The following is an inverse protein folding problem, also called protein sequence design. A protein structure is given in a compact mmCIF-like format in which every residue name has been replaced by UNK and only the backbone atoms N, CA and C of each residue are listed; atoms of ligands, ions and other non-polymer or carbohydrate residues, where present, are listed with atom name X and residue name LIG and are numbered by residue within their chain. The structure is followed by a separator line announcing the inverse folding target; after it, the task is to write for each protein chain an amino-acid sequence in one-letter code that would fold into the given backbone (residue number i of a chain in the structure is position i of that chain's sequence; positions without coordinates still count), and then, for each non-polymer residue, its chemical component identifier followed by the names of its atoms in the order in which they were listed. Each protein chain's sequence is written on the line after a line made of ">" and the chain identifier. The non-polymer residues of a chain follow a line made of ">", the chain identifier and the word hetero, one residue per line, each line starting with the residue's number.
data_IF_590117688769
#
_entry.id   IF_590117688769
#
_cell.length_a   1.000
_cell.length_b   1.000
_cell.length_c   1.000
_cell.angle_alpha   90.00
_cell.angle_beta   90.00
_cell.angle_gamma   90.00
#
_symmetry.space_group_name_H-M   'P 1'
#
loop_
_entity.id
_entity.type
_entity.pdbx_description
1 polymer ?
#
# COMPACT_ATOMS: atom_id res chain seq x y z
N UNK A 1 -19.23 -0.39 -6.46
CA UNK A 1 -18.65 -0.11 -5.47
C UNK A 1 -17.44 0.80 -5.67
N UNK A 2 -17.45 1.91 -5.62
CA UNK A 2 -15.68 2.39 -5.45
C UNK A 2 -15.01 2.10 -5.06
N UNK A 3 -13.86 2.64 -4.91
CA UNK A 3 -12.97 2.51 -3.51
C UNK A 3 -12.66 2.84 -2.63
N UNK A 4 -13.80 3.36 -2.23
CA UNK A 4 -14.10 4.74 -0.68
C UNK A 4 -15.12 4.24 -0.01
N UNK A 5 -14.19 3.47 1.04
CA UNK A 5 -14.98 3.22 2.62
C UNK A 5 -15.48 4.15 3.53
N UNK A 6 -16.88 3.95 3.82
CA UNK A 6 -17.03 5.37 5.16
C UNK A 6 -16.64 5.17 6.07
N UNK A 7 -16.08 5.99 6.87
CA UNK A 7 -15.32 6.14 8.61
C UNK A 7 -16.76 5.36 9.15
N UNK A 8 -16.65 4.58 10.04
CA UNK A 8 -17.10 3.96 10.79
C UNK A 8 -18.52 4.46 11.76
N UNK A 9 -19.00 5.10 11.40
CA UNK A 9 -20.13 6.25 11.12
C UNK A 9 -21.26 5.34 11.05
N UNK A 10 -22.39 5.54 11.87
CA UNK A 10 -24.08 5.19 11.79
C UNK A 10 -24.23 5.66 10.15
N UNK A 11 -24.54 5.09 9.32
CA UNK A 11 -25.33 4.89 7.83
C UNK A 11 -26.27 6.12 7.98
N UNK A 12 -26.37 7.27 7.85
CA UNK A 12 -27.78 7.79 7.89
C UNK A 12 -27.22 9.09 6.81
N UNK A 13 -28.57 9.84 6.19
CA UNK A 13 -28.58 10.56 5.32
C UNK A 13 -27.53 11.56 5.20
N UNK A 14 -27.56 12.17 6.57
CA UNK A 14 -26.25 13.04 6.59
C UNK A 14 -24.65 12.60 6.74
N UNK A 15 -24.61 11.32 7.18
CA UNK A 15 -23.29 10.98 7.02
C UNK A 15 -23.07 10.66 5.73
N UNK A 16 -24.02 10.31 4.75
CA UNK A 16 -23.85 9.96 3.26
C UNK A 16 -23.70 11.04 2.49
N UNK A 17 -24.41 12.02 2.69
CA UNK A 17 -23.91 13.07 2.04
C UNK A 17 -22.74 14.05 2.37
N UNK A 18 -22.18 14.04 3.62
CA UNK A 18 -20.95 14.35 4.11
C UNK A 18 -20.04 13.68 3.44
N UNK A 19 -19.73 12.62 3.23
CA UNK A 19 -18.95 11.63 2.49
C UNK A 19 -18.94 11.95 1.15
N UNK A 20 -20.18 11.65 0.68
CA UNK A 20 -20.23 12.31 -0.66
C UNK A 20 -19.62 13.57 -1.55
N UNK A 21 -20.06 14.85 -0.48
CA UNK A 21 -18.66 16.55 -0.73
C UNK A 21 -17.39 15.94 -0.47
N UNK A 22 -16.45 15.02 0.53
CA UNK A 22 -15.50 15.08 1.18
C UNK A 22 -15.16 14.07 -0.35
N UNK A 23 -15.72 12.55 -1.06
CA UNK A 23 -15.17 12.25 -2.65
C UNK A 23 -15.19 13.07 -3.48
N UNK A 24 -15.99 14.10 -3.11
CA UNK A 24 -16.06 14.92 -4.50
C UNK A 24 -15.09 15.74 -4.20
N UNK A 25 -14.68 16.63 -3.45
CA UNK A 25 -13.86 17.69 -3.18
C UNK A 25 -12.40 16.70 -2.79
N UNK A 26 -12.08 15.66 -3.24
CA UNK A 26 -11.09 15.04 -3.09
C UNK A 26 -10.15 14.78 -2.28
N UNK A 27 -10.94 14.92 -0.69
CA UNK A 27 -10.53 15.23 0.52
C UNK A 27 -10.10 13.54 1.28
N UNK A 28 -10.93 12.66 0.29
CA UNK A 28 -10.89 11.39 1.04
C UNK A 28 -10.06 10.43 -0.08
N UNK A 29 -9.01 9.82 0.54
CA UNK A 29 -7.77 8.49 -0.38
C UNK A 29 -8.70 7.11 -0.45
N UNK A 30 -8.89 6.72 -1.60
CA UNK A 30 -8.86 5.78 -1.82
C UNK A 30 -9.13 4.55 -0.79
N UNK A 31 -9.47 4.02 0.01
CA UNK A 31 -9.55 2.61 0.63
C UNK A 31 -9.28 1.66 0.04
N UNK A 32 -7.84 0.99 0.09
CA UNK A 32 -7.33 0.02 -0.38
C UNK A 32 -7.74 -1.35 0.65
N UNK A 33 -7.88 -2.50 -0.21
CA UNK A 33 -8.23 -3.70 0.18
C UNK A 33 -6.86 -4.54 1.40
N UNK A 34 -6.82 -4.45 2.35
CA UNK A 34 -5.83 -5.71 2.91
C UNK A 34 -5.92 -6.25 3.47
N UNK A 35 -5.40 -7.48 3.49
CA UNK A 35 -5.79 -8.45 4.85
C UNK A 35 -4.54 -8.39 6.20
N UNK A 36 -4.94 -8.62 7.08
CA UNK A 36 -3.76 -8.97 8.13
C UNK A 36 -2.91 -9.21 7.74
N UNK A 37 -1.35 -8.74 8.57
CA UNK A 37 -0.43 -9.46 8.63
C UNK A 37 -0.02 -10.45 9.42
N UNK A 38 0.01 -12.16 8.66
CA UNK A 38 -0.02 -12.91 9.81
C UNK A 38 1.62 -13.02 10.35
N UNK A 39 1.33 -13.61 11.89
CA UNK A 39 2.36 -13.09 12.84
C UNK A 39 3.27 -14.18 12.08
N UNK A 40 3.19 -15.37 11.41
CA UNK A 40 3.95 -16.21 10.97
C UNK A 40 4.99 -16.22 9.40
N UNK A 41 4.30 -15.03 9.00
CA UNK A 41 4.40 -13.87 7.59
C UNK A 41 6.17 -14.09 6.63
N UNK A 42 6.81 -14.18 7.77
CA UNK A 42 8.30 -14.23 7.16
C UNK A 42 9.09 -16.11 7.45
N UNK A 43 7.94 -17.06 8.31
CA UNK A 43 8.67 -17.68 8.91
C UNK A 43 9.27 -19.00 7.62
N UNK A 44 8.46 -19.06 6.45
CA UNK A 44 8.38 -19.55 5.47
C UNK A 44 9.56 -19.30 4.37
N UNK A 45 10.10 -20.41 3.69
CA UNK A 45 10.94 -19.78 2.57
C UNK A 45 10.26 -19.04 1.56
N UNK A 46 8.94 -18.64 1.33
CA UNK A 46 8.02 -18.14 0.77
C UNK A 46 7.61 -17.23 2.00
N UNK A 47 7.77 -15.80 1.39
CA UNK A 47 7.59 -14.67 2.51
C UNK A 47 6.03 -14.52 2.02
N UNK A 48 5.21 -14.82 2.92
CA UNK A 48 3.80 -14.11 2.67
C UNK A 48 3.75 -12.54 2.71
N UNK A 49 3.08 -11.60 1.81
CA UNK A 49 2.89 -10.41 1.94
C UNK A 49 1.25 -10.31 1.43
N UNK A 50 0.63 -8.96 2.20
CA UNK A 50 -0.30 -8.68 2.60
C UNK A 50 -0.05 -7.01 2.03
N UNK A 51 -1.43 -5.92 1.93
CA UNK A 51 -1.59 -4.90 1.15
C UNK A 51 -0.66 -4.11 2.55
N UNK A 52 -0.49 -4.13 3.72
CA UNK A 52 -0.03 -3.79 5.07
C UNK A 52 1.82 -3.91 5.07
N UNK A 53 2.28 -4.71 4.67
CA UNK A 53 3.59 -4.61 4.42
C UNK A 53 4.22 -5.23 3.50
N UNK A 54 2.83 -5.23 2.49
CA UNK A 54 3.90 -4.92 0.75
C UNK A 54 5.35 -4.00 0.54
N UNK A 55 4.99 -2.80 0.73
CA UNK A 55 5.32 -1.44 0.21
C UNK A 55 6.91 -1.65 1.15
N UNK A 56 6.81 -2.03 2.39
CA UNK A 56 7.94 -2.21 2.93
C UNK A 56 8.97 -3.47 3.02
N UNK A 57 8.42 -3.99 2.37
CA UNK A 57 9.21 -5.68 1.87
C UNK A 57 9.73 -5.37 0.56
N UNK A 58 8.75 -5.26 -0.70
CA UNK A 58 8.80 -5.27 -2.17
C UNK A 58 9.83 -3.68 -2.22
N UNK A 59 9.60 -2.30 -1.52
CA UNK A 59 10.57 -1.52 -1.71
C UNK A 59 11.85 -1.57 -0.78
N UNK A 60 12.41 -2.11 -0.81
CA UNK A 60 13.47 -2.17 0.74
C UNK A 60 15.01 -2.34 -0.06
N UNK A 61 15.28 -1.53 -0.15
CA UNK A 61 16.61 -0.67 -1.16
C UNK A 61 17.45 -1.77 -0.76
N UNK A 62 17.57 -2.62 -0.38
CA UNK A 62 18.90 -3.80 0.63
C UNK A 62 18.40 -5.01 -0.24
N UNK A 63 17.44 -4.96 -0.36
CA UNK A 63 16.70 -6.53 -1.03
C UNK A 63 16.36 -6.49 -2.42
N UNK A 64 16.68 -7.77 -2.93
CA UNK A 64 15.74 -8.56 -4.17
C UNK A 64 14.75 -8.80 -4.42
N UNK A 65 13.79 -8.33 -4.21
CA UNK A 65 12.65 -9.26 -3.94
C UNK A 65 11.43 -9.45 -5.14
N UNK A 66 11.03 -10.96 -5.12
CA UNK A 66 10.34 -11.31 -6.02
C UNK A 66 9.36 -11.87 -5.88
N UNK A 67 7.96 -11.17 -5.96
CA UNK A 67 6.85 -11.23 -5.61
C UNK A 67 5.69 -11.94 -6.78
N UNK A 68 5.27 -13.50 -6.46
CA UNK A 68 4.43 -13.70 -6.86
C UNK A 68 2.85 -13.50 -6.66
N UNK A 69 1.96 -12.56 -7.46
CA UNK A 69 0.39 -12.50 -7.37
C UNK A 69 -0.31 -13.72 -7.68
N UNK A 70 -1.03 -14.03 -6.91
CA UNK A 70 -2.14 -15.22 -7.20
C UNK A 70 -3.44 -15.31 -6.55
N UNK A 71 -4.20 -15.96 -7.09
CA UNK A 71 -5.45 -16.07 -6.66
C UNK A 71 -5.51 -17.48 -6.15
N UNK A 72 -6.33 -17.67 -4.67
CA UNK A 72 -6.27 -18.99 -4.27
C UNK A 72 -7.16 -20.15 -5.34
N UNK A 73 -8.06 -19.76 -6.11
CA UNK A 73 -9.10 -20.20 -6.85
C UNK A 73 -8.15 -20.48 -8.70
N UNK A 74 -6.91 -20.36 -8.52
CA UNK A 74 -6.09 -20.43 -10.11
C UNK A 74 -5.67 -21.58 -10.18
N UNK A 75 -6.17 -22.51 -10.95
CA UNK A 75 -5.64 -23.69 -11.07
C UNK A 75 -3.74 -23.61 -11.54
N UNK A 76 -3.45 -22.48 -12.62
CA UNK A 76 -1.72 -22.23 -12.60
C UNK A 76 -1.08 -21.76 -11.66
N UNK A 77 -1.85 -20.86 -10.74
CA UNK A 77 -1.08 -20.47 -9.57
C UNK A 77 -0.83 -21.92 -8.67
N UNK A 78 -1.63 -22.83 -8.34
CA UNK A 78 -1.28 -24.16 -8.10
C UNK A 78 -0.50 -25.07 -8.29
N UNK A 79 -0.34 -25.09 -10.02
CA UNK A 79 0.76 -26.01 -10.11
C UNK A 79 1.80 -25.23 -10.38
N UNK A 80 2.12 -23.73 -10.47
CA UNK A 80 3.28 -23.32 -10.04
C UNK A 80 3.56 -23.16 -8.59
N UNK A 81 3.13 -23.62 -7.71
CA UNK A 81 3.31 -23.52 -6.22
C UNK A 81 4.44 -24.46 -5.78
N UNK A 82 4.63 -25.76 -6.47
CA UNK A 82 5.56 -26.34 -6.47
C UNK A 82 6.70 -25.85 -6.57
N UNK A 83 6.74 -25.51 -8.06
CA UNK A 83 8.24 -25.07 -8.29
C UNK A 83 8.66 -23.23 -7.37
N UNK A 84 7.51 -22.74 -7.53
CA UNK A 84 7.62 -21.68 -6.33
C UNK A 84 8.80 -21.70 -5.14
N UNK A 85 7.96 -22.63 -4.01
CA UNK A 85 8.50 -23.33 -3.32
C UNK A 85 9.98 -23.90 -3.24
N UNK A 86 9.98 -24.85 -4.04
CA UNK A 86 11.92 -24.97 -4.29
C UNK A 86 12.71 -23.77 -5.08
N UNK A 87 11.84 -23.27 -5.79
CA UNK A 87 12.72 -21.22 -6.09
C UNK A 87 12.93 -20.51 -4.60
N UNK A 88 12.07 -20.63 -3.89
CA UNK A 88 12.48 -20.22 -2.23
C UNK A 88 13.22 -20.99 -1.16
N UNK A 89 13.30 -22.03 -1.59
CA UNK A 89 13.74 -23.01 -0.86
C UNK A 89 15.37 -22.54 -1.11
N UNK A 90 15.94 -22.90 -2.53
CA UNK A 90 17.14 -22.33 -3.34
C UNK A 90 18.10 -20.99 -2.78
N UNK A 91 16.94 -19.87 -2.83
CA UNK A 91 17.31 -18.79 -2.35
C UNK A 91 17.28 -18.06 -0.42
N UNK A 92 16.77 -18.91 -0.09
CA UNK A 92 16.58 -18.96 1.38
C UNK A 92 18.25 -18.42 2.14
N UNK A 93 18.69 -18.90 2.12
CA UNK A 93 20.44 -18.49 2.50
C UNK A 93 20.88 -17.37 1.72
N UNK A 94 20.29 -16.73 0.97
CA UNK A 94 21.34 -15.50 0.45
C UNK A 94 20.31 -14.20 1.28
N UNK A 95 21.58 -13.44 1.29
CA UNK A 95 20.84 -12.31 2.08
C UNK A 95 20.47 -11.38 1.47
N UNK A 96 20.06 -11.02 0.08
CA UNK A 96 19.65 -10.22 -0.97
C UNK A 96 18.84 -10.50 -1.55
N UNK A 97 18.42 -11.75 -1.24
CA UNK A 97 17.22 -12.11 -2.07
C UNK A 97 15.67 -12.52 -1.31
N UNK A 98 14.75 -12.06 -1.40
CA UNK A 98 13.53 -12.35 -1.42
C UNK A 98 12.55 -12.86 -1.99
N UNK A 99 11.90 -13.93 -2.15
CA UNK A 99 11.04 -14.73 -2.42
C UNK A 99 9.63 -14.86 -1.84
N UNK A 100 8.66 -14.22 -2.42
CA UNK A 100 7.78 -13.92 -1.43
C UNK A 100 6.29 -13.92 -2.56
N UNK A 101 4.86 -14.15 -2.03
CA UNK A 101 3.54 -13.92 -2.72
C UNK A 101 2.45 -13.15 -2.07
N UNK A 102 1.52 -13.34 -2.89
CA UNK A 102 0.73 -12.21 -2.25
C UNK A 102 -0.15 -12.50 -2.82
N UNK A 103 -1.67 -13.06 -2.33
CA UNK A 103 -3.09 -12.95 -2.37
C UNK A 103 -3.45 -11.91 -3.55
N UNK A 104 -3.38 -11.38 -4.47
CA UNK A 104 -4.02 -10.85 -5.10
C UNK A 104 -5.51 -9.56 -5.17
N UNK A 105 -6.90 -10.83 -4.73
CA UNK A 105 -7.81 -11.21 -4.71
C UNK A 105 -8.43 -10.52 -3.56
N UNK A 106 -7.45 -10.47 -2.31
CA UNK A 106 -7.68 -10.46 -1.00
C UNK A 106 -7.11 -8.92 -0.59
N UNK A 107 -5.61 -8.51 -1.45
CA UNK A 107 -5.00 -7.27 -1.40
C UNK A 107 -4.71 -6.25 -2.50
N UNK A 108 -5.05 -5.29 -2.27
CA UNK A 108 -4.80 -4.27 -3.46
C UNK A 108 -3.66 -3.05 -3.06
N UNK A 109 -2.89 -3.21 -3.89
CA UNK A 109 -1.46 -2.58 -4.12
C UNK A 109 -1.37 -1.29 -4.95
N UNK A 110 -1.57 -0.02 -4.36
CA UNK A 110 -1.36 1.23 -4.98
C UNK A 110 -0.53 1.33 -6.25
N UNK A 111 -1.28 1.75 -7.21
CA UNK A 111 -0.30 1.58 -8.95
C UNK A 111 -0.03 0.43 -9.22
N UNK A 112 -0.50 -0.65 -8.44
CA UNK A 112 0.09 -2.02 -9.05
C UNK A 112 -1.14 -3.07 -9.58
N UNK A 113 -2.09 -2.79 -9.74
CA UNK A 113 -3.19 -3.27 -10.31
C UNK A 113 -2.62 -4.33 -10.75
N UNK A 114 -3.20 -5.83 -10.65
CA UNK A 114 -3.03 -6.92 -10.94
C UNK A 114 -4.37 -7.63 -11.70
N UNK A 115 -4.15 -7.86 -12.83
CA UNK A 115 -5.64 -8.37 -13.46
C UNK A 115 -5.85 -9.42 -13.94
N UNK A 116 -4.40 -10.59 -13.88
CA UNK A 116 -4.23 -11.65 -14.10
C UNK A 116 -3.29 -12.94 -13.29
N UNK A 117 -3.73 -13.84 -13.45
CA UNK A 117 -2.87 -14.90 -12.44
C UNK A 117 -2.40 -16.17 -13.05
N UNK A 118 -1.41 -16.46 -12.88
CA UNK A 118 -0.34 -15.79 -12.00
C UNK A 118 0.47 -14.73 -12.31
N UNK A 119 0.79 -13.45 -11.41
CA UNK A 119 1.34 -12.65 -12.19
C UNK A 119 2.84 -12.75 -11.31
N UNK A 120 4.10 -12.32 -11.56
CA UNK A 120 5.70 -12.62 -11.23
C UNK A 120 5.73 -11.03 -11.13
N UNK A 121 6.71 -10.58 -10.53
CA UNK A 121 7.23 -9.15 -10.46
C UNK A 121 8.01 -9.28 -9.58
N UNK A 122 9.22 -8.64 -10.36
CA UNK A 122 10.80 -8.33 -9.65
C UNK A 122 10.74 -7.23 -9.35
N UNK A 123 11.83 -6.61 -7.91
CA UNK A 123 11.54 -5.37 -7.47
C UNK A 123 13.29 -5.38 -6.96
N UNK A 124 14.32 -4.94 -8.06
CA UNK A 124 15.68 -5.14 -7.50
C UNK A 124 16.03 -4.27 -6.60
N UNK A 125 17.04 -4.39 -6.22
CA UNK A 125 17.76 -3.61 -4.27
C UNK A 125 18.37 -2.53 -5.57
N UNK A 126 17.98 -1.08 -4.47
CA UNK A 126 19.07 -0.02 -5.22
C UNK A 126 17.51 1.34 -4.86
N UNK A 127 18.73 2.63 -5.05
CA UNK A 127 17.78 3.72 -4.49
C UNK A 127 17.30 4.13 -5.62
N UNK A 128 16.18 4.53 -5.17
CA UNK A 128 14.51 5.42 -6.65
C UNK A 128 14.02 3.86 -7.19
N UNK A 129 14.26 2.68 -7.08
CA UNK A 129 13.83 1.50 -7.95
C UNK A 129 12.81 1.08 -7.61
N UNK A 130 11.74 2.01 -7.34
CA UNK A 130 10.52 1.88 -7.61
C UNK A 130 10.01 1.30 -8.70
N UNK A 131 9.50 -0.29 -9.02
CA UNK A 131 9.09 -0.58 -10.32
C UNK A 131 7.92 0.37 -10.93
N UNK A 132 8.37 1.08 -12.12
CA UNK A 132 7.60 2.47 -12.73
C UNK A 132 6.36 1.90 -13.51
N UNK A 133 5.29 2.36 -12.97
CA UNK A 133 3.74 2.02 -12.87
C UNK A 133 3.21 1.50 -13.64
N UNK A 134 3.95 1.30 -15.15
CA UNK A 134 3.49 0.82 -16.11
C UNK A 134 4.62 0.16 -16.91
N UNK A 135 4.41 -1.42 -17.59
CA UNK A 135 4.68 -1.83 -18.32
C UNK A 135 5.99 -2.61 -17.97
N UNK A 136 6.47 -4.02 -18.48
CA UNK A 136 7.96 -4.53 -19.08
C UNK A 136 8.55 -3.58 -19.40
N UNK A 137 9.88 -3.16 -18.63
CA UNK A 137 11.07 -2.92 -19.67
C UNK A 137 11.23 -1.38 -20.15
N UNK A 138 11.68 -0.70 -19.10
CA UNK A 138 13.12 0.38 -20.15
C UNK A 138 13.69 0.99 -18.79
N UNK A 139 14.55 0.42 -18.50
CA UNK A 139 15.82 1.15 -17.65
C UNK A 139 15.61 2.26 -17.48
N UNK A 140 15.16 3.24 -16.86
CA UNK A 140 15.11 4.28 -16.71
C UNK A 140 16.56 5.08 -16.89
N UNK A 141 17.19 6.07 -17.16
CA UNK A 141 18.27 6.97 -17.54
C UNK A 141 19.39 6.54 -16.26
N UNK A 142 20.40 6.20 -16.41
CA UNK A 142 20.99 6.60 -14.92
C UNK A 142 20.35 8.05 -13.64
N UNK A 143 20.37 8.34 -12.52
CA UNK A 143 19.86 8.94 -12.24
C UNK A 143 20.83 10.04 -12.10
N UNK A 144 21.14 11.26 -12.51
CA UNK A 144 21.95 12.43 -12.89
C UNK A 144 22.01 12.81 -11.38
N UNK A 145 22.97 12.48 -10.96
CA UNK A 145 23.50 13.26 -9.50
C UNK A 145 23.11 14.51 -9.20
N UNK A 146 22.16 14.82 -7.95
CA UNK A 146 21.75 16.00 -8.01
C UNK A 146 22.82 17.49 -7.83
N UNK A 147 22.67 18.13 -8.87
CA UNK A 147 23.63 19.27 -9.11
C UNK A 147 23.90 20.18 -7.19
N UNK A 148 24.56 20.30 -7.15
CA UNK A 148 25.20 21.52 -5.80
C UNK A 148 24.46 22.45 -5.73
N UNK A 149 23.48 23.12 -6.02
CA UNK A 149 23.18 24.09 -6.64
C UNK A 149 21.48 24.93 -6.43
N UNK A 150 20.85 23.67 -5.96
CA UNK A 150 19.45 24.27 -5.98
C UNK A 150 18.74 24.06 -4.83
N UNK A 151 18.96 25.58 -3.98
CA UNK A 151 18.17 25.90 -2.87
C UNK A 151 16.77 25.70 -3.36
N UNK A 152 15.61 24.69 -2.22
CA UNK A 152 14.60 24.78 -2.12
C UNK A 152 14.16 24.65 -0.45
N UNK A 153 13.93 26.19 -0.22
CA UNK A 153 13.48 26.10 1.42
C UNK A 153 12.28 25.39 1.63
N UNK A 154 11.52 25.36 2.92
CA UNK A 154 10.34 25.90 3.39
C UNK A 154 10.15 24.39 4.41
N UNK A 155 10.16 23.74 5.62
CA UNK A 155 9.87 22.94 5.97
C UNK A 155 8.75 22.51 5.92
N UNK A 156 8.06 20.80 5.93
CA UNK A 156 6.92 20.57 6.05
C UNK A 156 6.50 20.06 7.80
N UNK A 157 5.68 20.88 8.12
CA UNK A 157 5.17 21.06 9.03
C UNK A 157 4.09 19.18 9.14
N UNK A 158 4.07 18.83 10.48
CA UNK A 158 3.48 17.38 11.02
C UNK A 158 1.83 17.02 10.43
N UNK A 159 1.93 15.97 9.81
CA UNK A 159 0.38 15.49 9.72
C UNK A 159 -1.22 16.41 10.35
N UNK A 160 -2.05 16.45 9.79
CA UNK A 160 -2.98 16.78 10.13
C UNK A 160 -3.62 15.68 10.79
N UNK A 161 -4.16 15.26 11.94
CA UNK A 161 -4.32 14.71 12.60
C UNK A 161 -6.21 15.10 12.64
N UNK A 162 -7.03 14.24 12.62
CA UNK A 162 -8.34 14.56 12.17
C UNK A 162 -8.92 14.59 13.89
N UNK A 163 -9.80 16.36 13.76
CA UNK A 163 -9.99 17.08 15.09
C UNK A 163 -11.37 16.06 15.93
N UNK A 164 -11.02 15.33 17.04
CA UNK A 164 -12.19 14.87 17.51
C UNK A 164 -12.82 16.10 18.39
N UNK A 165 -14.32 15.73 18.37
CA UNK A 165 -15.05 16.99 19.02
C UNK A 165 -14.79 16.63 20.75
N UNK A 166 -14.50 17.49 21.33
CA UNK A 166 -14.54 17.74 22.60
C UNK A 166 -15.85 18.17 23.22
N UNK A 167 -15.82 17.60 24.49
CA UNK A 167 -17.22 17.86 25.49
C UNK A 167 -17.41 19.10 25.71
N UNK A 168 -18.40 19.00 26.23
CA UNK A 168 -19.35 20.63 26.18
C UNK A 168 -18.81 21.38 27.53
N UNK A 169 -19.17 22.82 26.96
CA UNK A 169 -19.14 24.19 27.82
C UNK A 169 -20.45 24.91 27.50
N UNK A 170 -21.69 24.77 28.38
CA UNK A 170 -22.40 25.60 28.38
C UNK A 170 -22.11 27.17 28.60
N UNK A 171 -22.51 28.31 27.56
CA UNK A 171 -22.36 29.48 27.62
C UNK A 171 -23.52 30.30 28.16
N UNK A 172 -23.58 31.08 29.24
CA UNK A 172 -24.31 31.30 30.59
C UNK A 172 -24.88 33.30 29.46
N UNK A 173 -26.36 32.75 29.29
CA UNK A 173 -27.27 33.45 28.59
C UNK A 173 -27.06 34.85 29.71
N UNK A 174 -26.87 36.20 29.17
CA UNK A 174 -27.26 37.52 29.88
C UNK A 174 -28.67 38.20 29.27
N UNK A 175 -29.51 38.26 29.93
CA UNK A 175 -30.68 39.24 29.23
C UNK A 175 -30.72 40.85 29.51
N UNK A 176 -30.60 41.51 28.75
CA UNK A 176 -30.74 43.75 28.89
C UNK A 176 -30.03 44.12 28.11
N UNK A 177 -31.39 44.87 27.41
CA UNK A 177 -31.47 45.92 26.73
C UNK A 177 -31.45 46.04 25.51
N UNK A 178 -32.06 47.24 24.82
CA UNK A 178 -33.81 47.44 25.58
C UNK A 178 -34.88 48.20 24.33
#
# INVERSE_FOLDING_TARGET
>A
CGPYRPCDQPVTAASVAAFCHAVLGGHIQPYLLSQEVPPDWDQRPVKTLVGKNFEQVAFDETKNVFVKFYAPWCAHCREMAPAWEALAEKYQDHEDIVIAELDATANELEGLPVRSFPTLKYFPAGPGRKVRREGWGEPGPPSQAPDPGRVLGGARDPQPTCPLPGHGEQAPVNPDLP
#
